data_IF_718049035603
#
_entry.id   IF_718049035603
#
_cell.length_a   1.000
_cell.length_b   1.000
_cell.length_c   1.000
_cell.angle_alpha   90.00
_cell.angle_beta   90.00
_cell.angle_gamma   90.00
#
_symmetry.space_group_name_H-M   'P 1'
#
loop_
_entity.id
_entity.type
_entity.pdbx_description
1 polymer ?
#
# COMPACT_ATOMS: atom_id res chain seq x y z
N UNK A 1 42.92 6.76 -25.37
CA UNK A 1 41.86 7.79 -25.18
C UNK A 1 40.84 6.10 -25.59
N UNK A 2 39.79 6.04 -24.33
CA UNK A 2 38.65 4.80 -24.90
C UNK A 2 37.42 5.74 -24.66
N UNK A 3 36.25 5.59 -25.65
CA UNK A 3 35.37 6.57 -25.84
C UNK A 3 34.26 6.37 -24.28
N UNK A 4 34.16 7.29 -24.03
CA UNK A 4 32.67 7.29 -22.99
C UNK A 4 31.97 6.88 -23.04
N UNK A 5 31.48 5.45 -22.94
CA UNK A 5 29.89 5.36 -23.03
C UNK A 5 29.40 6.01 -21.75
N UNK A 6 28.54 7.23 -22.19
CA UNK A 6 27.45 7.91 -21.59
C UNK A 6 26.25 7.03 -21.59
N UNK A 7 25.81 6.06 -20.70
CA UNK A 7 24.84 5.54 -20.79
C UNK A 7 24.01 6.30 -19.22
N UNK A 8 22.94 7.33 -20.38
CA UNK A 8 21.95 8.10 -19.60
C UNK A 8 21.40 7.44 -18.60
N UNK A 9 21.43 7.60 -17.32
CA UNK A 9 20.63 7.18 -16.20
C UNK A 9 19.45 7.60 -16.60
N UNK A 10 18.10 6.82 -17.99
CA UNK A 10 16.79 7.67 -18.09
C UNK A 10 16.03 7.08 -16.67
N UNK A 11 16.13 7.19 -15.31
CA UNK A 11 14.83 7.21 -14.28
C UNK A 11 13.84 6.96 -15.33
N UNK A 12 13.51 5.76 -15.57
CA UNK A 12 11.61 5.75 -15.47
C UNK A 12 11.35 6.78 -14.69
N UNK A 13 10.37 7.41 -15.06
CA UNK A 13 8.87 7.89 -14.98
C UNK A 13 8.59 7.55 -13.85
N UNK A 14 8.24 7.93 -12.46
CA UNK A 14 7.17 6.96 -11.58
C UNK A 14 5.99 7.70 -11.80
N UNK A 15 5.31 7.15 -12.54
CA UNK A 15 3.67 7.68 -13.27
C UNK A 15 3.25 7.24 -11.54
N UNK A 16 3.58 5.87 -11.13
CA UNK A 16 2.58 5.96 -9.74
C UNK A 16 2.65 6.71 -8.56
N UNK A 17 3.93 7.28 -8.53
CA UNK A 17 4.00 8.10 -7.65
C UNK A 17 3.65 9.56 -7.88
N UNK A 18 3.49 9.65 -9.14
CA UNK A 18 3.08 11.22 -9.85
C UNK A 18 1.48 10.67 -9.68
N UNK A 19 0.46 10.01 -9.89
CA UNK A 19 -0.20 10.16 -9.88
C UNK A 19 -0.78 10.29 -7.94
N UNK A 20 -0.05 9.08 -7.26
CA UNK A 20 -0.52 9.74 -5.84
C UNK A 20 -0.56 11.13 -5.33
N UNK A 21 0.70 11.98 -5.91
CA UNK A 21 0.83 13.16 -5.68
C UNK A 21 -0.01 13.64 -5.96
N UNK A 22 -1.18 13.59 -7.19
CA UNK A 22 -2.21 14.25 -7.59
C UNK A 22 -3.17 14.31 -6.77
N UNK A 23 -3.02 13.19 -6.51
CA UNK A 23 -4.62 12.72 -5.47
C UNK A 23 -4.38 13.34 -4.28
N UNK A 24 -3.33 13.10 -3.74
CA UNK A 24 -3.33 13.33 -1.93
C UNK A 24 -3.13 14.96 -2.71
N UNK A 25 -2.46 15.77 -2.94
CA UNK A 25 -2.61 16.78 -3.51
C UNK A 25 -4.43 17.89 -3.47
N UNK A 26 -5.45 16.95 -4.00
CA UNK A 26 -7.01 16.78 -4.04
C UNK A 26 -7.66 17.59 -2.65
N UNK A 27 -8.37 18.52 -2.91
CA UNK A 27 -9.43 18.31 -1.63
C UNK A 27 -10.10 16.84 -1.42
N UNK A 28 -10.55 17.01 0.15
CA UNK A 28 -11.11 15.60 0.22
C UNK A 28 -12.45 15.24 -0.50
N UNK A 29 -13.41 16.53 -0.65
CA UNK A 29 -14.80 16.03 -1.41
C UNK A 29 -14.44 15.70 -2.64
N UNK A 30 -13.27 16.01 -3.49
CA UNK A 30 -12.89 15.45 -5.11
C UNK A 30 -12.07 14.32 -4.74
N UNK A 31 -10.70 14.10 -3.77
CA UNK A 31 -10.14 12.92 -3.43
C UNK A 31 -11.13 11.67 -3.62
N UNK A 32 -12.07 11.33 -2.75
CA UNK A 32 -12.83 10.31 -2.23
C UNK A 32 -13.74 9.94 -3.29
N UNK A 33 -14.28 10.36 -4.02
CA UNK A 33 -15.12 10.25 -5.30
C UNK A 33 -13.83 9.61 -6.23
N UNK A 34 -12.94 10.36 -6.70
CA UNK A 34 -11.93 9.75 -7.66
C UNK A 34 -11.14 8.28 -7.56
N UNK A 35 -11.26 8.05 -6.29
CA UNK A 35 -10.26 7.25 -5.68
C UNK A 35 -11.20 5.87 -5.46
N UNK A 36 -12.56 6.43 -5.28
CA UNK A 36 -13.80 5.33 -5.33
C UNK A 36 -13.83 4.95 -6.87
N UNK A 37 -14.07 5.58 -7.92
CA UNK A 37 -13.79 5.27 -9.42
C UNK A 37 -13.00 4.53 -9.85
N UNK A 38 -11.34 4.84 -9.02
CA UNK A 38 -10.40 3.91 -9.36
C UNK A 38 -10.18 3.20 -8.84
N UNK A 39 -10.90 2.62 -7.42
CA UNK A 39 -11.00 1.09 -6.69
C UNK A 39 -12.21 0.30 -7.59
N UNK A 40 -13.14 1.17 -7.94
CA UNK A 40 -13.97 0.29 -8.63
C UNK A 40 -13.54 -0.05 -9.92
N UNK A 41 -12.85 0.28 -10.81
CA UNK A 41 -12.38 0.05 -11.75
C UNK A 41 -10.79 -1.16 -11.57
N UNK A 42 -10.64 -0.87 -10.69
CA UNK A 42 -9.23 -1.76 -10.14
C UNK A 42 -10.07 -3.32 -9.91
N UNK A 43 -11.07 -3.56 -9.28
CA UNK A 43 -12.00 -4.57 -8.81
C UNK A 43 -12.07 -4.68 -10.39
N UNK A 44 -12.42 -4.80 -11.11
CA UNK A 44 -12.68 -5.09 -12.44
C UNK A 44 -11.68 -5.66 -13.88
N UNK A 45 -10.34 -5.18 -13.18
CA UNK A 45 -9.35 -5.77 -14.30
C UNK A 45 -8.65 -7.54 -13.38
N UNK A 46 -8.21 -7.79 -14.25
CA UNK A 46 -7.05 -9.19 -14.23
C UNK A 46 -6.57 -9.07 -13.00
N UNK A 47 -6.24 -10.60 -12.58
CA UNK A 47 -5.32 -10.26 -11.55
C UNK A 47 -3.51 -10.23 -12.06
N UNK A 48 -3.27 -10.12 -12.63
CA UNK A 48 -1.90 -9.76 -13.29
C UNK A 48 -1.55 -8.13 -13.45
N UNK A 49 -2.97 -7.64 -13.91
CA UNK A 49 -2.80 -6.02 -14.07
C UNK A 49 -3.01 -5.41 -12.38
N UNK A 50 -3.95 -5.97 -11.61
CA UNK A 50 -4.01 -5.77 -10.11
C UNK A 50 -2.69 -5.53 -9.39
N UNK A 51 -2.09 -6.86 -9.58
CA UNK A 51 -0.72 -7.38 -9.22
C UNK A 51 0.20 -5.94 -9.33
N UNK A 52 0.35 -5.66 -10.99
CA UNK A 52 1.04 -4.83 -11.63
C UNK A 52 0.75 -3.51 -11.05
N UNK A 53 -0.51 -2.99 -10.99
CA UNK A 53 -0.85 -1.69 -10.41
C UNK A 53 -0.60 -1.60 -8.74
N UNK A 54 -0.79 -2.93 -7.96
CA UNK A 54 -0.18 -2.28 -6.70
C UNK A 54 1.21 -2.57 -6.53
N UNK A 55 1.94 -3.87 -7.70
CA UNK A 55 3.29 -3.48 -7.39
C UNK A 55 3.95 -2.07 -7.77
N UNK A 56 3.36 -1.19 -8.83
CA UNK A 56 3.87 0.41 -9.07
C UNK A 56 3.95 1.00 -8.48
N UNK A 57 2.51 0.69 -7.25
CA UNK A 57 2.67 1.58 -5.99
C UNK A 57 3.32 1.28 -4.71
N UNK A 58 3.66 0.03 -4.54
CA UNK A 58 4.98 -0.10 -3.79
C UNK A 58 6.29 0.02 -4.07
N UNK A 59 6.54 -0.13 -5.26
CA UNK A 59 7.76 0.63 -5.60
C UNK A 59 7.73 2.11 -5.72
N UNK A 60 7.04 2.66 -4.98
CA UNK A 60 6.99 3.96 -5.38
C UNK A 60 7.77 4.65 -4.45
N UNK A 61 6.43 4.09 -3.10
CA UNK A 61 6.61 4.51 -1.63
C UNK A 61 7.74 4.77 -1.01
N UNK A 62 8.95 4.24 -1.66
CA UNK A 62 10.13 4.29 -0.64
C UNK A 62 10.52 5.72 -0.97
N UNK A 63 10.12 6.49 -1.76
CA UNK A 63 10.90 7.48 -2.48
C UNK A 63 10.04 8.62 -2.34
N UNK A 64 9.01 8.44 -1.64
CA UNK A 64 7.49 9.75 -1.71
C UNK A 64 7.65 10.41 -0.14
N UNK A 65 7.31 11.60 -0.49
CA UNK A 65 6.80 12.43 0.55
C UNK A 65 5.66 11.55 1.54
N UNK A 66 5.70 11.12 2.84
CA UNK A 66 5.28 10.21 3.43
C UNK A 66 3.89 10.62 4.08
N UNK A 67 3.91 12.49 4.55
CA UNK A 67 2.73 13.29 4.58
C UNK A 67 1.53 13.32 3.68
N UNK A 68 2.68 12.74 2.22
CA UNK A 68 1.27 13.19 1.08
C UNK A 68 0.82 11.49 1.05
N UNK A 69 1.69 10.39 1.23
CA UNK A 69 1.35 9.00 1.35
C UNK A 69 0.04 8.89 2.33
N UNK A 70 0.43 9.44 3.65
CA UNK A 70 -0.64 9.47 4.62
C UNK A 70 -1.75 9.74 4.47
N UNK A 71 -2.08 11.12 3.81
CA UNK A 71 -3.20 12.05 3.43
C UNK A 71 -4.26 11.11 2.23
N UNK A 72 -3.44 10.09 1.24
CA UNK A 72 -4.18 9.44 0.34
C UNK A 72 -4.50 8.21 1.27
N UNK A 73 -3.77 7.41 2.05
CA UNK A 73 -3.83 6.36 2.69
C UNK A 73 -5.61 6.09 3.67
N UNK A 74 -4.95 7.33 4.44
CA UNK A 74 -6.47 7.46 5.47
C UNK A 74 -8.15 7.16 4.45
N UNK A 75 -7.75 8.19 2.84
CA UNK A 75 -9.10 8.34 2.37
C UNK A 75 -9.71 6.78 1.78
N UNK A 76 -8.22 6.13 1.45
CA UNK A 76 -7.87 4.82 1.08
C UNK A 76 -8.23 3.33 2.06
N UNK A 77 -8.19 4.04 3.38
CA UNK A 77 -9.16 3.07 4.16
C UNK A 77 -10.41 3.10 4.41
N UNK A 78 -10.69 4.03 4.47
CA UNK A 78 -12.08 4.87 4.25
C UNK A 78 -12.87 3.67 3.30
N UNK A 79 -12.37 4.42 2.14
CA UNK A 79 -13.14 3.34 1.21
C UNK A 79 -13.12 1.92 1.02
N UNK A 80 -11.98 1.52 1.49
CA UNK A 80 -12.53 0.45 1.63
C UNK A 80 -12.88 -0.75 2.62
N UNK A 81 -13.22 0.19 3.65
CA UNK A 81 -14.20 0.20 4.64
C UNK A 81 -15.69 -0.09 4.14
N UNK A 82 -16.15 0.87 3.59
CA UNK A 82 -17.36 1.06 2.99
C UNK A 82 -17.42 -0.23 1.56
N UNK A 83 -16.35 -0.49 0.81
CA UNK A 83 -16.70 -1.58 -0.12
C UNK A 83 -16.83 -3.07 0.37
N UNK A 84 -16.65 -2.95 2.10
CA UNK A 84 -17.26 -4.26 2.63
C UNK A 84 -15.75 -5.29 2.52
N UNK A 85 -16.35 -6.57 2.82
CA UNK A 85 -14.75 -7.74 3.48
C UNK A 85 -14.58 -8.29 2.76
N UNK A 86 -15.01 -8.41 1.23
CA UNK A 86 -14.63 -9.23 0.33
C UNK A 86 -13.44 -8.47 -0.33
N UNK A 87 -14.28 -7.27 -0.56
CA UNK A 87 -13.03 -6.67 -1.67
C UNK A 87 -12.06 -6.05 -0.86
N UNK A 88 -12.02 -5.79 0.24
CA UNK A 88 -10.70 -5.43 1.24
C UNK A 88 -9.97 -6.51 1.18
N UNK A 89 -10.54 -7.42 1.56
CA UNK A 89 -9.47 -8.82 1.74
C UNK A 89 -8.84 -8.89 0.95
N UNK A 90 -9.45 -9.26 -0.37
CA UNK A 90 -9.14 -9.59 -1.87
C UNK A 90 -7.62 -8.29 -1.96
N UNK A 91 -8.49 -6.97 -2.07
CA UNK A 91 -6.59 -6.09 -2.32
C UNK A 91 -5.59 -6.41 -1.20
N UNK A 92 -5.83 -6.27 -0.14
CA UNK A 92 -4.79 -6.84 1.53
C UNK A 92 -3.91 -8.13 0.86
N UNK A 93 -4.53 -8.87 0.10
CA UNK A 93 -4.05 -10.48 -0.32
C UNK A 93 -2.91 -10.25 -1.17
N UNK A 94 -3.49 -9.06 -2.42
CA UNK A 94 -2.53 -8.62 -3.51
C UNK A 94 -1.59 -7.81 -2.87
N UNK A 95 -1.84 -7.20 -2.05
CA UNK A 95 -0.63 -5.85 -1.22
C UNK A 95 0.18 -6.89 -0.36
N UNK A 96 -0.23 -8.02 0.58
CA UNK A 96 0.74 -9.06 0.87
C UNK A 96 1.67 -9.39 0.41
N UNK A 97 1.41 -10.46 -0.98
CA UNK A 97 1.60 -10.91 -2.28
C UNK A 97 3.17 -10.11 -2.99
N UNK A 98 2.21 -8.67 -3.17
CA UNK A 98 3.22 -7.96 -3.61
C UNK A 98 4.40 -7.32 -2.68
N UNK A 99 4.34 -7.54 -1.21
CA UNK A 99 5.13 -6.80 -0.54
C UNK A 99 6.45 -8.31 -0.23
N UNK A 100 5.34 -9.20 0.05
CA UNK A 100 6.19 -10.16 0.01
C UNK A 100 7.59 -10.78 -1.07
N UNK A 101 7.05 -10.26 -2.39
CA UNK A 101 8.00 -10.00 -3.62
C UNK A 101 8.87 -9.27 -3.86
N UNK A 102 8.81 -7.97 -2.75
CA UNK A 102 9.28 -6.92 -2.37
C UNK A 102 10.12 -6.32 -1.36
N UNK A 103 10.01 -7.48 -0.34
CA UNK A 103 10.33 -7.23 0.65
C UNK A 103 11.27 -6.56 1.06
N UNK A 104 12.41 -6.35 0.38
CA UNK A 104 13.37 -5.66 0.77
C UNK A 104 13.53 -3.71 0.00
N UNK A 105 12.33 -3.21 -0.59
CA UNK A 105 11.62 -2.07 -0.78
C UNK A 105 11.14 -2.06 0.48
N UNK A 106 10.16 -2.73 1.12
CA UNK A 106 9.30 -2.98 1.72
C UNK A 106 10.18 -2.48 3.26
N UNK A 107 11.14 -2.73 3.34
CA UNK A 107 12.03 -2.66 4.62
C UNK A 107 12.45 -1.30 4.72
N UNK A 108 12.48 -0.12 3.73
CA UNK A 108 12.84 1.21 3.12
C UNK A 108 11.31 1.98 3.60
N UNK A 109 10.38 1.54 3.35
CA UNK A 109 9.22 2.20 3.75
C UNK A 109 9.08 2.86 5.29
N UNK A 110 8.92 4.29 5.48
CA UNK A 110 8.47 4.93 7.02
C UNK A 110 7.29 4.78 6.86
N UNK A 111 7.08 3.90 7.81
CA UNK A 111 5.63 3.15 8.29
C UNK A 111 4.88 4.05 9.73
N UNK A 112 5.84 4.53 10.45
CA UNK A 112 5.32 5.83 11.14
C UNK A 112 4.17 6.75 11.05
N UNK A 113 3.92 7.41 9.77
CA UNK A 113 2.58 8.29 9.29
C UNK A 113 1.63 7.38 9.06
N UNK A 114 1.57 6.27 8.44
CA UNK A 114 0.87 5.32 7.88
C UNK A 114 0.20 4.38 9.33
N UNK A 115 1.37 4.47 10.09
CA UNK A 115 0.64 3.88 11.78
C UNK A 115 -0.18 4.88 12.53
N UNK A 116 0.03 6.01 12.36
CA UNK A 116 -0.10 7.58 12.89
C UNK A 116 -2.04 7.61 12.38
N UNK A 117 -1.89 7.49 10.67
CA UNK A 117 -3.39 7.05 10.05
C UNK A 117 -4.13 5.98 10.86
N UNK A 118 -3.45 4.91 10.86
CA UNK A 118 -4.30 3.41 10.85
C UNK A 118 -4.72 4.08 12.35
N UNK A 119 -4.13 4.70 12.96
CA UNK A 119 -4.66 4.26 15.11
C UNK A 119 -5.49 5.86 14.75
N UNK A 120 -5.37 7.09 13.77
CA UNK A 120 -6.51 7.91 14.19
C UNK A 120 -7.89 7.58 13.61
N UNK A 121 -7.72 6.41 12.83
CA UNK A 121 -9.19 6.14 12.15
C UNK A 121 -10.38 6.02 13.01
N UNK A 122 -11.41 6.21 12.45
CA UNK A 122 -12.55 5.67 13.50
C UNK A 122 -12.86 4.41 14.19
N UNK A 123 -13.57 3.64 15.18
CA UNK A 123 -12.67 2.60 15.68
C UNK A 123 -13.71 1.15 14.50
N UNK A 124 -14.49 1.64 14.33
CA UNK A 124 -15.07 0.91 13.34
C UNK A 124 -14.28 0.68 11.97
N UNK A 125 -13.94 1.22 11.30
CA UNK A 125 -12.86 1.63 10.19
C UNK A 125 -11.36 1.12 10.40
N UNK A 126 -11.07 1.31 11.61
CA UNK A 126 -9.87 0.86 12.22
C UNK A 126 -9.70 -0.98 12.50
N UNK A 127 -10.85 -1.41 13.48
CA UNK A 127 -11.21 -2.64 13.58
C UNK A 127 -11.53 -3.31 12.57
N UNK A 128 -12.09 -2.91 11.18
CA UNK A 128 -12.31 -4.00 9.88
C UNK A 128 -10.84 -4.23 8.96
N UNK A 129 -10.03 -2.98 9.07
CA UNK A 129 -8.62 -2.55 8.81
C UNK A 129 -7.82 -3.86 9.41
N UNK A 130 -7.58 -3.84 10.84
CA UNK A 130 -6.61 -4.62 11.08
C UNK A 130 -7.40 -6.04 11.08
N UNK A 131 -8.76 -6.19 10.93
CA UNK A 131 -9.29 -7.61 11.37
C UNK A 131 -8.43 -8.53 9.73
N UNK A 132 -9.15 -7.53 8.17
CA UNK A 132 -8.56 -8.09 7.11
C UNK A 132 -6.86 -8.14 7.00
N UNK A 133 -6.05 -7.07 8.03
CA UNK A 133 -4.71 -7.52 7.47
C UNK A 133 -4.43 -8.78 8.63
N UNK A 134 -4.94 -8.56 9.68
CA UNK A 134 -4.90 -10.78 10.16
C UNK A 134 -5.30 -11.30 9.74
N UNK A 135 -6.77 -11.21 9.01
CA UNK A 135 -7.52 -12.84 8.10
C UNK A 135 -6.79 -12.97 6.93
N UNK A 136 -5.44 -11.75 5.96
CA UNK A 136 -4.80 -11.89 4.66
C UNK A 136 -3.77 -13.01 5.26
N UNK A 137 -2.75 -12.67 6.47
CA UNK A 137 -1.98 -13.24 6.92
C UNK A 137 -2.41 -14.40 7.55
N UNK A 138 -3.19 -14.77 8.16
CA UNK A 138 -3.72 -16.53 8.44
C UNK A 138 -3.68 -17.14 6.95
N UNK A 139 -4.06 -16.67 6.09
CA UNK A 139 -4.63 -17.43 4.98
C UNK A 139 -3.03 -17.32 4.13
N UNK A 140 -2.20 -16.85 4.46
CA UNK A 140 -0.61 -16.88 3.72
C UNK A 140 0.36 -18.57 4.38
N UNK A 141 0.98 -18.98 3.32
CA UNK A 141 1.81 -20.44 3.84
C UNK A 141 2.88 -19.37 4.92
N UNK A 142 3.50 -20.09 5.77
CA UNK A 142 4.17 -19.73 6.36
C UNK A 142 5.58 -18.94 6.24
N UNK A 143 6.27 -19.56 5.03
CA UNK A 143 7.05 -19.26 4.31
C UNK A 143 7.09 -17.11 4.13
N UNK A 144 5.80 -17.17 3.28
CA UNK A 144 5.59 -15.86 2.71
C UNK A 144 5.26 -14.98 3.86
N UNK A 145 4.36 -15.59 4.81
CA UNK A 145 3.99 -15.16 6.03
C UNK A 145 5.20 -14.60 6.96
N UNK A 146 6.44 -15.49 7.38
CA UNK A 146 7.55 -15.23 7.73
C UNK A 146 8.33 -14.11 7.02
N UNK A 147 8.51 -13.75 6.06
CA UNK A 147 8.77 -13.28 4.90
C UNK A 147 8.38 -11.70 5.06
N UNK A 148 6.91 -11.75 5.14
CA UNK A 148 6.61 -10.12 5.25
C UNK A 148 6.99 -9.98 6.50
N UNK A 149 6.18 -10.47 7.70
CA UNK A 149 6.53 -9.74 8.82
C UNK A 149 8.08 -9.78 9.58
N UNK A 150 9.05 -9.84 8.91
CA UNK A 150 10.31 -9.62 8.94
C UNK A 150 10.71 -8.79 8.09
N UNK A 151 9.76 -8.28 6.90
CA UNK A 151 10.20 -6.79 6.79
C UNK A 151 9.69 -5.57 7.11
N UNK A 152 8.88 -5.97 7.96
CA UNK A 152 8.12 -4.96 8.85
C UNK A 152 8.46 -4.48 10.36
N UNK A 153 8.49 -2.96 10.42
CA UNK A 153 9.02 -3.17 12.08
C UNK A 153 8.17 -3.32 13.22
N UNK A 154 8.97 -4.09 14.33
CA UNK A 154 8.00 -5.15 14.96
C UNK A 154 7.10 -3.95 15.73
N UNK A 155 7.66 -2.61 15.96
CA UNK A 155 6.38 -1.71 16.65
C UNK A 155 5.32 -1.11 15.58
N UNK A 156 4.69 -1.81 14.18
CA UNK A 156 4.11 -1.70 13.45
C UNK A 156 3.51 -2.86 13.59
N UNK A 157 4.10 -4.04 13.62
CA UNK A 157 3.74 -4.93 14.18
C UNK A 157 2.70 -5.03 15.68
N UNK A 158 3.28 -4.93 16.70
CA UNK A 158 2.57 -4.70 17.49
C UNK A 158 1.21 -4.13 18.22
N UNK A 159 1.39 -2.73 17.18
CA UNK A 159 0.15 -1.84 16.96
C UNK A 159 -0.69 -2.35 16.78
N UNK A 160 -0.99 -3.72 15.50
CA UNK A 160 -1.58 -4.30 14.83
C UNK A 160 -1.96 -5.62 15.43
N UNK A 161 -1.35 -6.37 16.55
CA UNK A 161 -1.12 -7.15 17.43
C UNK A 161 -1.05 -8.36 16.67
N UNK A 162 0.48 -8.64 15.88
CA UNK A 162 0.42 -9.36 15.30
C UNK A 162 2.25 -9.42 16.04
N UNK A 163 2.16 -9.32 16.90
CA UNK A 163 3.99 -9.43 17.71
C UNK A 163 3.84 -10.81 18.72
N UNK A 164 4.55 -11.77 18.65
CA UNK A 164 4.54 -13.09 19.14
C UNK A 164 4.83 -12.65 20.51
#
# INVERSE_FOLDING_TARGET
MRVVDDASNKSTPNYAGNIIYILAGLPEFLRKPMMRNRLNEFFTLQEEDKVEMIRNVVDALPSMEMGTVARLFKTWLELLHEFGDERRNSIFSIYARVMVSNASKVARIDFAPLLHVLNSLDVDVRGATVASIKRVLQEMDEESKRTLLSSIPENVLREVGLHS
#
